data_IF_815166767352
#
_entry.id   IF_815166767352
#
_cell.length_a   1.000
_cell.length_b   1.000
_cell.length_c   1.000
_cell.angle_alpha   90.00
_cell.angle_beta   90.00
_cell.angle_gamma   90.00
#
_symmetry.space_group_name_H-M   'P 1'
#
loop_
_entity.id
_entity.type
_entity.pdbx_description
1 polymer ?
#
# COMPACT_ATOMS: atom_id res chain seq x y z
N UNK A 1 3.35 -2.16 -31.51
CA UNK A 1 3.65 -2.29 -30.27
C UNK A 1 4.97 -2.92 -30.16
N UNK A 2 5.63 -1.74 -29.56
CA UNK A 2 7.26 -1.85 -29.30
C UNK A 2 7.68 -0.87 -28.66
N UNK A 3 8.01 0.38 -28.33
CA UNK A 3 8.45 1.39 -28.64
C UNK A 3 8.40 1.84 -25.95
N UNK A 4 7.30 1.60 -26.45
CA UNK A 4 6.60 1.62 -24.72
C UNK A 4 6.70 0.61 -23.87
N UNK A 5 6.73 -0.63 -24.28
CA UNK A 5 7.22 -1.49 -23.41
C UNK A 5 8.84 -1.72 -23.24
N UNK A 6 9.49 -1.50 -23.76
CA UNK A 6 11.16 -1.21 -24.10
C UNK A 6 11.46 -0.03 -22.92
N UNK A 7 10.70 0.99 -22.94
CA UNK A 7 11.16 1.79 -22.26
C UNK A 7 10.32 1.92 -20.94
N UNK A 8 9.57 0.95 -20.27
CA UNK A 8 9.05 0.26 -19.16
C UNK A 8 10.45 -0.19 -18.62
N UNK A 9 10.77 -1.09 -19.56
CA UNK A 9 11.68 -2.08 -19.09
C UNK A 9 12.82 -1.47 -18.80
N UNK A 10 13.59 -0.17 -19.36
CA UNK A 10 14.66 -0.04 -19.41
C UNK A 10 14.58 0.98 -17.67
N UNK A 11 13.45 1.52 -17.71
CA UNK A 11 12.92 2.36 -16.19
C UNK A 11 13.14 1.15 -14.86
N UNK A 12 12.45 0.43 -15.35
CA UNK A 12 12.39 -0.96 -13.97
C UNK A 12 13.75 -0.95 -13.74
N UNK A 13 14.74 -1.27 -15.01
CA UNK A 13 16.31 -1.69 -14.54
C UNK A 13 17.11 -0.61 -14.22
N UNK A 14 16.89 0.64 -14.40
CA UNK A 14 18.06 1.59 -14.34
C UNK A 14 17.69 1.87 -12.69
N UNK A 15 15.95 1.70 -11.91
CA UNK A 15 15.75 1.90 -10.35
C UNK A 15 16.12 0.73 -9.67
N UNK A 16 16.31 -0.69 -10.57
CA UNK A 16 16.64 -1.66 -9.74
C UNK A 16 18.29 -1.79 -9.43
N UNK A 17 18.91 -1.21 -10.54
CA UNK A 17 20.43 -1.07 -10.48
C UNK A 17 20.51 0.25 -9.32
N UNK A 18 20.11 1.50 -9.28
CA UNK A 18 20.09 2.38 -8.12
C UNK A 18 19.71 1.70 -6.34
N UNK A 19 19.04 1.05 -6.37
CA UNK A 19 18.57 0.06 -5.10
C UNK A 19 19.78 -0.81 -5.38
N UNK A 20 20.38 -1.26 -5.55
CA UNK A 20 21.48 -2.08 -5.32
C UNK A 20 22.46 -1.80 -5.13
N UNK A 21 22.60 -0.78 -5.62
CA UNK A 21 23.71 0.24 -5.88
C UNK A 21 24.07 0.62 -4.17
N UNK A 22 22.78 1.26 -3.22
CA UNK A 22 22.62 1.09 -2.08
C UNK A 22 22.75 -0.21 -1.40
N UNK A 23 21.49 -0.64 -1.53
CA UNK A 23 21.10 -1.66 -0.25
C UNK A 23 22.32 -2.84 -0.66
N UNK A 24 23.04 -3.13 -1.78
CA UNK A 24 23.48 -4.14 -2.41
C UNK A 24 23.66 -5.60 -2.91
N UNK A 25 24.49 -6.51 -3.54
CA UNK A 25 23.73 -7.75 -4.36
C UNK A 25 23.30 -8.19 -3.31
N UNK A 26 21.59 -8.80 -3.74
CA UNK A 26 20.95 -9.74 -3.01
C UNK A 26 21.38 -10.85 -2.76
N UNK A 27 21.45 -11.89 -1.54
CA UNK A 27 21.60 -13.08 -1.28
C UNK A 27 20.74 -13.71 -2.17
N UNK A 28 21.32 -14.77 -2.21
CA UNK A 28 21.51 -16.34 -3.20
C UNK A 28 19.72 -17.11 -2.54
N UNK A 29 19.66 -16.96 -1.34
CA UNK A 29 18.29 -17.51 -0.91
C UNK A 29 16.87 -15.88 -1.45
N UNK A 30 17.62 -15.26 -1.15
CA UNK A 30 16.06 -13.94 -1.97
C UNK A 30 16.05 -14.39 -3.51
N UNK A 31 17.20 -14.40 -4.18
CA UNK A 31 17.42 -14.81 -5.57
C UNK A 31 16.12 -15.99 -5.90
N UNK A 32 16.09 -17.08 -5.15
CA UNK A 32 15.33 -18.25 -5.10
C UNK A 32 14.47 -18.18 -5.22
N UNK A 33 13.35 -17.25 -4.17
CA UNK A 33 11.85 -16.89 -3.95
C UNK A 33 11.21 -16.02 -5.20
N UNK A 34 12.49 -15.00 -5.99
CA UNK A 34 12.02 -14.78 -7.37
C UNK A 34 11.33 -15.79 -8.33
N UNK A 35 9.57 -15.14 -8.79
CA UNK A 35 9.36 -16.17 -9.26
C UNK A 35 10.16 -15.99 -10.61
N UNK A 36 10.35 -14.70 -11.67
CA UNK A 36 10.99 -14.74 -13.01
C UNK A 36 12.07 -15.46 -13.44
N UNK A 37 12.24 -16.10 -14.24
CA UNK A 37 13.77 -16.44 -14.45
C UNK A 37 14.35 -15.64 -15.47
N UNK A 38 13.81 -14.51 -15.89
CA UNK A 38 14.36 -13.41 -16.38
C UNK A 38 15.14 -12.40 -15.29
N UNK A 39 14.38 -12.37 -14.45
CA UNK A 39 14.95 -11.42 -13.38
C UNK A 39 15.80 -11.94 -12.86
N UNK A 40 16.03 -13.26 -12.59
CA UNK A 40 16.92 -14.04 -11.61
C UNK A 40 18.51 -13.83 -12.64
N UNK A 41 18.44 -13.96 -14.01
CA UNK A 41 19.19 -14.13 -14.81
C UNK A 41 20.11 -12.55 -14.90
N UNK A 42 19.27 -11.53 -14.85
CA UNK A 42 19.32 -10.52 -14.92
C UNK A 42 20.21 -10.30 -13.89
N UNK A 43 19.53 -10.26 -12.50
CA UNK A 43 20.37 -10.17 -11.13
C UNK A 43 22.48 -10.55 -11.41
N UNK A 44 21.85 -12.02 -11.50
CA UNK A 44 22.85 -12.61 -11.53
C UNK A 44 24.01 -12.12 -12.51
N UNK A 45 24.15 -11.78 -13.93
CA UNK A 45 24.61 -10.89 -14.48
C UNK A 45 25.48 -9.58 -14.17
N UNK A 46 24.88 -8.83 -13.23
CA UNK A 46 25.42 -7.71 -13.00
C UNK A 46 26.84 -7.75 -11.73
N UNK A 47 27.26 -7.22 -11.96
CA UNK A 47 28.60 -6.94 -11.21
C UNK A 47 28.23 -6.69 -9.55
N UNK A 48 28.77 -7.46 -8.76
CA UNK A 48 28.62 -7.51 -6.91
C UNK A 48 28.96 -5.74 -6.36
N UNK A 49 27.89 -5.71 -6.04
CA UNK A 49 27.88 -4.48 -5.49
C UNK A 49 27.60 -4.67 -3.99
N UNK A 50 28.56 -3.71 -3.06
CA UNK A 50 28.91 -3.77 -1.56
C UNK A 50 27.92 -3.05 -1.08
N UNK A 51 26.81 -3.38 0.21
CA UNK A 51 26.17 -2.67 0.71
C UNK A 51 26.63 -1.55 1.13
N UNK A 52 26.09 -0.18 0.83
CA UNK A 52 26.45 1.37 1.30
C UNK A 52 25.95 1.26 2.83
N UNK A 53 27.19 1.93 3.71
CA UNK A 53 26.94 2.85 5.11
C UNK A 53 26.20 3.90 4.48
N UNK A 54 24.55 3.68 5.33
CA UNK A 54 23.84 4.73 5.20
C UNK A 54 24.08 5.99 6.25
N UNK A 55 25.30 6.06 6.97
CA UNK A 55 25.62 6.79 7.88
C UNK A 55 26.57 7.39 6.23
N UNK A 56 26.95 7.50 5.59
CA UNK A 56 27.93 7.83 3.94
C UNK A 56 27.25 8.79 3.52
N UNK A 57 25.73 8.29 3.03
CA UNK A 57 24.73 9.01 2.74
C UNK A 57 23.88 9.96 3.76
N UNK A 58 23.77 9.73 4.84
CA UNK A 58 23.18 10.33 5.84
C UNK A 58 24.37 11.32 7.24
N UNK A 59 24.64 11.84 6.61
CA UNK A 59 26.17 12.23 7.89
C UNK A 59 25.66 13.13 8.69
N UNK A 60 24.51 13.53 9.06
CA UNK A 60 24.06 14.18 9.89
C UNK A 60 22.72 13.56 10.77
N UNK A 61 22.27 12.43 10.43
CA UNK A 61 21.70 11.58 11.03
C UNK A 61 21.67 10.88 12.63
N UNK A 62 20.76 10.53 13.17
CA UNK A 62 21.42 9.69 14.64
C UNK A 62 21.38 8.16 14.01
N UNK A 63 22.24 7.66 14.85
CA UNK A 63 22.51 6.36 14.82
C UNK A 63 21.22 5.50 14.83
N UNK A 64 19.86 5.75 15.73
CA UNK A 64 18.53 5.10 15.72
C UNK A 64 18.20 5.42 14.59
N UNK A 65 18.12 6.55 13.48
CA UNK A 65 17.09 7.07 12.59
C UNK A 65 18.03 5.61 11.57
N UNK A 66 19.32 5.77 11.71
CA UNK A 66 20.05 5.64 10.48
C UNK A 66 20.03 3.43 10.73
N UNK A 67 19.65 2.96 11.80
CA UNK A 67 19.35 1.49 12.43
C UNK A 67 17.94 1.51 11.73
N UNK A 68 17.32 2.22 11.71
CA UNK A 68 15.90 1.42 12.04
C UNK A 68 15.45 2.08 9.91
N UNK A 69 16.05 2.61 9.54
CA UNK A 69 16.06 2.93 7.78
C UNK A 69 16.78 1.93 7.44
N UNK A 70 18.03 0.98 7.69
CA UNK A 70 18.43 0.01 7.55
C UNK A 70 17.89 -1.25 8.04
N UNK A 71 17.04 -1.29 8.30
CA UNK A 71 15.97 -2.28 8.86
C UNK A 71 14.51 -2.45 7.82
N UNK A 72 14.36 -1.43 7.32
CA UNK A 72 13.50 -0.69 6.42
C UNK A 72 13.75 -1.25 4.78
N UNK A 73 14.72 -0.56 4.57
CA UNK A 73 15.46 -0.41 3.58
C UNK A 73 16.04 -1.88 3.34
N UNK A 74 15.34 -3.03 3.22
CA UNK A 74 15.55 -4.14 3.02
C UNK A 74 15.21 -4.96 1.71
N UNK A 75 15.89 -5.81 1.16
CA UNK A 75 15.48 -5.91 -0.11
C UNK A 75 14.65 -7.03 -0.45
N UNK A 76 14.73 -8.37 0.42
CA UNK A 76 13.73 -9.61 1.29
C UNK A 76 12.46 -8.92 1.84
N UNK A 77 11.46 -8.92 1.43
CA UNK A 77 10.68 -8.18 2.53
C UNK A 77 10.26 -8.93 3.29
N UNK A 78 10.73 -10.37 3.52
CA UNK A 78 10.50 -11.30 4.56
C UNK A 78 11.64 -10.64 6.06
N UNK A 79 12.79 -9.99 5.30
CA UNK A 79 13.75 -9.43 6.45
C UNK A 79 13.52 -8.30 6.97
N UNK A 80 12.43 -7.59 6.49
CA UNK A 80 12.02 -6.12 6.49
C UNK A 80 11.36 -6.21 7.87
N UNK A 81 11.67 -5.01 8.34
CA UNK A 81 11.26 -4.64 10.01
C UNK A 81 9.67 -4.76 9.92
N UNK A 82 9.31 -5.48 10.53
CA UNK A 82 7.11 -4.71 10.78
C UNK A 82 6.95 -3.53 11.22
N UNK A 83 5.77 -2.95 10.93
CA UNK A 83 5.14 -2.22 11.44
C UNK A 83 5.18 -1.72 13.36
N UNK A 84 5.07 -3.07 13.57
CA UNK A 84 4.96 -3.19 14.87
C UNK A 84 6.05 -3.10 15.62
N UNK A 85 7.14 -3.55 15.34
CA UNK A 85 8.71 -3.87 15.63
C UNK A 85 9.46 -1.84 15.24
N UNK A 86 8.91 -1.70 14.47
CA UNK A 86 9.29 -0.23 13.90
C UNK A 86 8.74 0.96 14.91
N UNK A 87 7.74 0.82 15.51
CA UNK A 87 6.49 1.89 16.13
C UNK A 87 7.56 1.22 17.79
N UNK A 88 7.99 0.43 18.07
CA UNK A 88 8.69 -0.16 19.06
C UNK A 88 10.00 0.31 19.22
N UNK A 89 11.01 0.98 18.20
CA UNK A 89 12.20 1.49 18.08
C UNK A 89 12.87 2.82 18.63
N UNK A 90 14.02 2.60 19.31
CA UNK A 90 14.23 3.24 19.78
C UNK A 90 14.04 5.11 19.19
N UNK A 91 14.48 5.14 18.12
CA UNK A 91 14.11 6.01 17.19
C UNK A 91 12.57 6.88 16.97
N UNK A 92 11.71 6.02 17.46
CA UNK A 92 10.07 6.76 17.14
C UNK A 92 9.46 6.75 18.83
N UNK A 93 10.27 6.36 19.77
CA UNK A 93 10.24 6.52 21.18
C UNK A 93 9.73 7.85 21.55
N UNK A 94 10.22 8.90 21.12
CA UNK A 94 9.70 9.84 21.73
C UNK A 94 8.61 10.40 21.36
N UNK A 95 7.57 9.92 19.53
CA UNK A 95 6.30 10.56 19.43
C UNK A 95 5.69 9.18 19.58
N UNK A 96 5.70 8.34 20.33
CA UNK A 96 4.81 6.98 20.23
C UNK A 96 3.30 7.33 21.28
N UNK A 97 2.79 7.19 20.18
CA UNK A 97 1.19 7.30 21.55
C UNK A 97 0.41 5.68 20.93
N UNK A 98 0.92 4.86 22.26
CA UNK A 98 -0.22 3.86 22.17
C UNK A 98 -1.05 3.83 22.01
N UNK A 99 -1.96 4.65 22.32
CA UNK A 99 -3.17 5.22 22.20
C UNK A 99 -3.56 5.60 21.08
N UNK A 100 -3.45 6.38 20.15
CA UNK A 100 -3.34 6.42 18.98
C UNK A 100 -3.11 5.88 18.04
N UNK A 101 -2.41 4.65 18.20
CA UNK A 101 -2.13 3.41 17.02
C UNK A 101 -3.07 2.20 17.56
N UNK A 102 -4.65 2.13 16.94
CA UNK A 102 -5.16 1.26 17.24
C UNK A 102 -4.86 0.17 15.63
N UNK A 103 -4.85 -1.05 16.33
CA UNK A 103 -5.30 -1.89 15.01
C UNK A 103 -6.41 -2.05 14.81
N UNK A 104 -6.94 -2.29 13.27
CA UNK A 104 -8.32 -3.17 12.26
C UNK A 104 -9.16 -3.89 13.50
N UNK A 105 -9.79 -4.19 14.18
CA UNK A 105 -10.62 -5.45 13.87
C UNK A 105 -10.64 -6.36 13.55
N UNK A 106 -10.82 -5.94 11.97
CA UNK A 106 -10.96 -7.07 10.62
C UNK A 106 -10.34 -6.50 9.44
N UNK A 107 -9.72 -7.26 9.04
CA UNK A 107 -8.32 -7.03 7.94
C UNK A 107 -9.89 -6.49 6.59
N UNK A 108 -9.42 -5.52 5.84
CA UNK A 108 -10.08 -4.78 4.70
C UNK A 108 -9.29 -5.75 3.56
N UNK A 109 -10.55 -6.31 3.28
CA UNK A 109 -9.71 -7.04 2.06
C UNK A 109 -10.78 -6.85 0.76
N UNK A 110 -10.18 -6.74 -0.87
CA UNK A 110 -10.64 -6.79 -2.18
C UNK A 110 -11.93 -7.89 -1.88
N UNK A 111 -13.15 -7.45 -1.92
CA UNK A 111 -14.36 -8.77 -2.36
C UNK A 111 -14.15 -9.43 -3.28
N UNK A 112 -14.33 -10.60 -3.90
CA UNK A 112 -14.39 -11.25 -4.66
C UNK A 112 -15.22 -11.19 -5.55
N UNK A 113 -16.21 -10.18 -5.67
CA UNK A 113 -17.41 -9.20 -6.89
C UNK A 113 -16.80 -8.21 -7.13
N UNK A 114 -15.22 -7.13 -6.18
CA UNK A 114 -14.23 -6.81 -7.20
C UNK A 114 -13.67 -7.04 -7.69
N UNK A 115 -12.96 -8.07 -7.50
CA UNK A 115 -11.99 -8.89 -7.65
C UNK A 115 -12.54 -9.56 -9.17
N UNK A 116 -13.68 -10.05 -9.38
CA UNK A 116 -14.05 -10.32 -10.56
C UNK A 116 -14.82 -9.20 -11.56
N UNK A 117 -14.99 -7.58 -10.81
CA UNK A 117 -15.26 -6.49 -11.82
C UNK A 117 -14.34 -6.33 -12.82
N UNK A 118 -15.00 -6.45 -14.06
CA UNK A 118 -13.94 -6.27 -15.78
C UNK A 118 -14.59 -5.09 -16.11
N UNK A 119 -15.88 -4.91 -16.42
CA UNK A 119 -16.37 -3.57 -16.55
C UNK A 119 -16.67 -2.54 -16.24
N UNK A 120 -17.33 -1.28 -17.02
CA UNK A 120 -17.26 -0.22 -16.47
C UNK A 120 -18.65 -0.17 -15.77
N UNK A 121 -19.57 -1.18 -16.17
CA UNK A 121 -20.84 -1.80 -15.79
C UNK A 121 -20.83 -2.15 -14.42
N UNK A 122 -19.82 -3.13 -14.35
CA UNK A 122 -19.71 -3.91 -12.82
C UNK A 122 -19.14 -2.43 -12.15
N UNK A 123 -18.30 -1.82 -12.25
CA UNK A 123 -17.84 -1.08 -11.20
C UNK A 123 -18.31 -0.16 -11.34
N UNK A 124 -19.07 0.44 -11.82
CA UNK A 124 -20.42 1.30 -11.72
C UNK A 124 -21.75 1.04 -10.48
N UNK A 125 -22.12 -0.37 -11.30
CA UNK A 125 -22.82 -1.15 -9.94
C UNK A 125 -22.31 -1.45 -8.52
N UNK A 126 -21.04 -1.70 -7.91
CA UNK A 126 -20.27 -1.55 -6.89
C UNK A 126 -20.28 -0.08 -5.90
N UNK A 127 -19.88 1.23 -7.17
CA UNK A 127 -19.50 2.18 -6.23
C UNK A 127 -20.89 2.47 -6.10
N UNK A 128 -21.94 2.33 -7.14
CA UNK A 128 -23.14 2.51 -6.62
C UNK A 128 -24.11 2.02 -5.22
N UNK A 129 -23.56 0.71 -5.12
CA UNK A 129 -24.31 -0.25 -3.72
C UNK A 129 -23.82 0.27 -2.53
N UNK A 130 -22.25 0.73 -2.96
CA UNK A 130 -20.99 1.46 -1.55
C UNK A 130 -21.90 2.37 -1.04
N UNK A 131 -22.08 3.33 -2.44
CA UNK A 131 -23.11 4.80 -1.73
C UNK A 131 -24.94 4.36 -1.25
N UNK A 132 -25.35 3.61 -1.78
CA UNK A 132 -26.33 2.91 -0.97
C UNK A 132 -26.26 2.26 1.00
N UNK A 133 -24.95 1.98 0.85
CA UNK A 133 -24.44 1.34 1.81
C UNK A 133 -23.87 2.10 2.68
N UNK A 134 -23.33 3.29 2.59
CA UNK A 134 -23.18 4.23 3.19
C UNK A 134 -24.07 5.08 3.48
N UNK A 135 -25.20 5.40 2.91
CA UNK A 135 -26.53 6.27 2.63
C UNK A 135 -27.42 5.76 4.08
N UNK A 136 -27.16 4.08 3.86
CA UNK A 136 -27.98 3.49 4.70
C UNK A 136 -27.37 3.65 6.41
N UNK A 137 -26.33 3.38 6.60
CA UNK A 137 -25.66 3.54 7.56
C UNK A 137 -25.45 4.67 8.55
N UNK A 138 -25.70 6.05 7.67
CA UNK A 138 -25.71 6.97 8.26
C UNK A 138 -27.43 7.16 8.71
N UNK A 139 -28.34 7.02 7.78
CA UNK A 139 -29.36 6.51 8.46
C UNK A 139 -29.85 6.27 9.80
N UNK A 140 -28.90 4.69 10.03
CA UNK A 140 -29.22 4.11 11.20
C UNK A 140 -28.83 4.72 12.50
N UNK A 141 -26.81 5.66 12.41
CA UNK A 141 -26.97 6.55 12.82
C UNK A 141 -27.50 7.86 13.43
N UNK A 142 -28.48 7.65 12.58
CA UNK A 142 -29.65 9.05 13.25
C UNK A 142 -30.58 8.17 13.52
N UNK A 143 -30.39 6.90 14.17
CA UNK A 143 -31.66 6.62 15.50
C UNK A 143 -31.07 6.79 16.30
N UNK A 144 -30.37 7.17 17.30
CA UNK A 144 -30.16 7.75 18.17
C UNK A 144 -30.24 8.91 18.45
N UNK A 145 -30.38 10.15 17.37
CA UNK A 145 -30.71 11.36 17.37
C UNK A 145 -32.16 11.50 16.20
N UNK A 146 -33.37 11.98 16.95
CA UNK A 146 -34.49 11.95 16.17
C UNK A 146 -35.50 10.77 15.50
N UNK A 147 -36.18 10.65 16.32
CA UNK A 147 -37.56 10.51 16.54
C UNK A 147 -37.98 11.84 16.45
N UNK A 148 -38.61 12.22 15.08
CA UNK A 148 -39.44 13.59 14.98
C UNK A 148 -40.61 13.05 13.81
N UNK A 149 -41.43 12.47 14.50
CA UNK A 149 -42.76 12.58 13.28
C UNK A 149 -43.01 13.35 12.51
N UNK A 150 -42.29 14.25 11.70
CA UNK A 150 -43.27 15.31 10.65
C UNK A 150 -42.92 15.10 8.75
N UNK A 151 -42.06 14.33 8.29
CA UNK A 151 -42.22 13.98 7.19
C UNK A 151 -42.66 13.05 5.80
N UNK A 152 -44.27 13.20 6.25
CA UNK A 152 -44.75 12.07 4.87
C UNK A 152 -45.10 13.18 4.53
N UNK A 153 -44.57 13.98 3.45
CA UNK A 153 -45.26 14.36 2.94
C UNK A 153 -44.80 15.39 1.61
N UNK A 154 -44.10 14.74 0.11
CA UNK A 154 -44.21 15.23 -0.90
C UNK A 154 -43.24 14.56 -1.74
N UNK A 155 -43.81 13.17 -1.90
CA UNK A 155 -43.30 12.90 -3.60
C UNK A 155 -44.00 11.71 -4.19
N UNK A 156 -45.35 12.66 -4.41
CA UNK A 156 -46.31 12.47 -5.68
C UNK A 156 -46.42 13.72 -6.71
N UNK A 157 -45.97 13.93 -8.08
CA UNK A 157 -46.10 14.77 -8.83
C UNK A 157 -44.96 15.29 -9.73
N UNK A 158 -44.28 14.56 -10.54
CA UNK A 158 -43.80 15.44 -11.60
C UNK A 158 -42.61 14.27 -13.04
N UNK A 159 -43.87 13.32 -13.23
CA UNK A 159 -43.89 12.89 -14.63
C UNK A 159 -44.66 13.00 -15.13
N UNK A 160 -44.52 14.36 -15.72
CA UNK A 160 -45.42 14.64 -17.05
C UNK A 160 -44.32 15.23 -17.93
N UNK A 161 -44.47 14.22 -19.10
CA UNK A 161 -43.85 14.33 -20.55
C UNK A 161 -44.46 15.67 -21.34
N UNK A 162 -43.05 16.17 -21.80
CA UNK A 162 -42.90 17.09 -23.36
C UNK A 162 -41.89 16.39 -23.84
#
# INVERSE_FOLDING_TARGET
MSASSALLKIIDIDQLTRIMGVVGTPSRDFLSKIQSEEARNYIRNLPWMPRVDFFTLLPDASADAVDLLGRMLALDPDDRISVCEALEHPYVQDSRDPEGEPVADHVVGVDAEEEAATSLDDWRGLIWREIQIFRSSRRCSSCLEDMDDDDLGEIEGKLHVQ
#
